data_IF_253358482738
#
_entry.id   IF_253358482738
#
_cell.length_a   1.000
_cell.length_b   1.000
_cell.length_c   1.000
_cell.angle_alpha   90.00
_cell.angle_beta   90.00
_cell.angle_gamma   90.00
#
_symmetry.space_group_name_H-M   'P 1'
#
loop_
_entity.id
_entity.type
_entity.pdbx_description
1 polymer ?
#
# COMPACT_ATOMS: atom_id res chain seq x y z
N UNK A 1 55.67 44.88 28.90
CA UNK A 1 55.20 45.28 28.43
C UNK A 1 54.69 43.98 27.48
N UNK A 2 53.21 43.09 27.63
CA UNK A 2 53.13 42.14 27.14
C UNK A 2 52.89 42.12 25.71
N UNK A 3 53.20 41.27 24.86
CA UNK A 3 52.83 41.37 23.47
C UNK A 3 51.26 41.29 22.98
N UNK A 4 50.87 42.06 21.72
CA UNK A 4 49.82 41.90 21.69
C UNK A 4 48.97 40.55 20.55
N UNK A 5 47.82 40.16 20.85
CA UNK A 5 47.61 39.09 20.56
C UNK A 5 47.79 38.80 19.22
N UNK A 6 46.95 38.11 18.78
CA UNK A 6 47.15 37.20 17.30
C UNK A 6 45.37 37.49 16.80
N UNK A 7 46.05 38.27 15.13
CA UNK A 7 44.53 38.56 14.58
C UNK A 7 43.19 37.56 14.39
N UNK A 8 42.13 37.80 14.47
CA UNK A 8 41.29 36.68 14.22
C UNK A 8 40.99 36.63 12.90
N UNK A 9 41.27 34.96 12.91
CA UNK A 9 40.73 34.80 10.80
C UNK A 9 39.30 34.78 11.38
N UNK A 10 38.50 35.57 10.63
CA UNK A 10 37.06 35.31 9.91
C UNK A 10 36.41 34.29 9.00
N UNK A 11 36.47 33.17 9.91
CA UNK A 11 35.45 31.92 9.08
C UNK A 11 34.42 32.16 9.96
N UNK A 12 33.06 32.26 8.83
CA UNK A 12 31.56 32.75 8.52
C UNK A 12 31.15 30.96 9.26
N UNK A 13 30.91 30.35 10.04
CA UNK A 13 30.45 29.57 10.49
C UNK A 13 28.47 29.51 10.23
N UNK A 14 28.13 29.70 8.80
CA UNK A 14 26.89 29.27 9.00
C UNK A 14 26.46 28.07 9.23
N UNK A 15 25.31 27.64 10.05
CA UNK A 15 24.85 26.70 10.70
C UNK A 15 24.21 25.72 10.00
N UNK A 16 23.95 26.18 8.38
CA UNK A 16 22.98 25.15 7.66
C UNK A 16 23.83 25.04 6.88
N UNK A 17 24.19 23.55 6.68
CA UNK A 17 24.64 23.24 5.75
C UNK A 17 24.47 21.05 5.98
N UNK A 18 24.11 20.94 7.28
CA UNK A 18 24.27 19.57 7.34
C UNK A 18 23.55 18.55 7.08
N UNK A 19 22.22 18.98 6.99
CA UNK A 19 21.01 18.51 6.90
C UNK A 19 20.60 18.24 5.05
N UNK A 20 21.31 17.63 4.67
CA UNK A 20 20.79 16.66 3.39
C UNK A 20 21.41 15.36 4.22
N UNK A 21 20.60 14.70 3.58
CA UNK A 21 21.13 12.93 3.64
C UNK A 21 20.53 12.22 5.27
N UNK A 22 19.77 12.36 5.58
CA UNK A 22 19.27 11.10 6.49
C UNK A 22 18.01 10.56 5.88
N UNK A 23 18.27 9.31 4.98
CA UNK A 23 17.32 8.29 4.53
C UNK A 23 17.13 7.50 5.96
N UNK A 24 16.20 7.08 7.10
CA UNK A 24 15.98 5.77 7.38
C UNK A 24 16.75 4.34 6.24
N UNK A 25 17.60 3.82 6.55
CA UNK A 25 17.62 2.46 6.45
C UNK A 25 16.87 1.69 7.43
N UNK A 26 16.41 0.30 7.54
CA UNK A 26 16.05 -0.59 6.48
C UNK A 26 15.38 -1.56 7.03
N UNK A 27 14.54 -2.21 6.50
CA UNK A 27 13.70 -3.46 6.32
C UNK A 27 11.93 -3.52 5.84
N UNK A 28 11.97 -3.87 4.58
CA UNK A 28 12.50 -5.19 3.91
C UNK A 28 11.90 -6.01 2.69
N UNK A 29 13.29 -6.44 1.84
CA UNK A 29 12.77 -6.96 0.54
C UNK A 29 12.72 -6.06 -0.54
N UNK A 30 13.85 -5.98 -1.91
CA UNK A 30 14.40 -5.63 -2.69
C UNK A 30 12.96 -5.59 -3.66
N UNK A 31 12.17 -4.70 -4.27
CA UNK A 31 11.30 -4.65 -5.02
C UNK A 31 11.75 -5.42 -6.27
N UNK A 32 11.32 -5.91 -7.38
CA UNK A 32 12.15 -6.81 -8.00
C UNK A 32 12.41 -5.51 -9.59
N UNK A 33 13.09 -5.77 -9.84
CA UNK A 33 13.52 -4.07 -10.71
C UNK A 33 12.22 -4.73 -12.15
N UNK A 34 11.59 -3.85 -12.46
CA UNK A 34 10.70 -3.74 -12.99
C UNK A 34 10.79 -5.05 -14.73
N UNK A 35 12.67 -4.57 -15.46
CA UNK A 35 12.71 -5.38 -15.95
C UNK A 35 12.54 -7.30 -15.42
N UNK A 36 12.46 -7.89 -13.90
CA UNK A 36 12.41 -8.44 -13.92
C UNK A 36 11.03 -9.71 -14.65
N UNK A 37 9.97 -8.66 -14.17
CA UNK A 37 8.21 -9.38 -14.55
C UNK A 37 8.59 -9.67 -16.08
N UNK A 38 9.06 -8.53 -16.86
CA UNK A 38 9.55 -8.79 -18.24
C UNK A 38 10.32 -10.03 -18.62
N UNK A 39 11.24 -10.23 -17.78
CA UNK A 39 12.18 -11.53 -18.24
C UNK A 39 11.55 -12.79 -17.62
N UNK A 40 10.45 -13.29 -16.82
CA UNK A 40 9.37 -13.76 -16.58
C UNK A 40 8.45 -14.15 -17.40
N UNK A 41 7.37 -12.99 -18.09
CA UNK A 41 6.80 -13.16 -19.38
C UNK A 41 7.86 -13.96 -20.52
N UNK A 42 8.49 -13.19 -20.75
CA UNK A 42 8.94 -13.71 -22.08
C UNK A 42 9.67 -15.22 -21.76
N UNK A 43 9.83 -15.67 -20.39
CA UNK A 43 10.76 -17.14 -19.96
C UNK A 43 9.37 -17.75 -20.18
N UNK A 44 7.67 -17.02 -19.81
CA UNK A 44 6.76 -18.03 -19.78
C UNK A 44 6.56 -18.11 -21.41
N UNK A 45 6.49 -16.98 -22.11
CA UNK A 45 6.03 -17.37 -23.39
C UNK A 45 6.77 -18.19 -23.76
N UNK A 46 8.20 -18.04 -24.12
CA UNK A 46 9.21 -19.12 -24.62
C UNK A 46 8.87 -20.32 -23.93
N UNK A 47 8.77 -20.95 -22.76
CA UNK A 47 8.52 -22.18 -22.84
C UNK A 47 6.82 -22.81 -23.34
N UNK A 48 5.66 -21.76 -23.45
CA UNK A 48 4.42 -22.03 -23.71
C UNK A 48 4.49 -22.14 -25.48
N UNK A 49 5.64 -21.48 -25.94
CA UNK A 49 5.28 -21.22 -27.75
C UNK A 49 6.89 -22.04 -28.14
N UNK A 50 7.80 -22.05 -27.78
CA UNK A 50 9.30 -22.62 -27.82
C UNK A 50 9.03 -23.92 -28.11
N UNK A 51 8.47 -24.40 -27.68
CA UNK A 51 8.00 -26.06 -28.24
C UNK A 51 7.34 -26.01 -29.52
N UNK A 52 6.59 -25.21 -29.84
CA UNK A 52 5.85 -25.48 -30.74
C UNK A 52 7.07 -25.00 -32.30
N UNK A 53 7.98 -24.31 -31.59
CA UNK A 53 9.40 -23.89 -32.47
C UNK A 53 10.46 -24.76 -32.88
N UNK A 54 10.55 -26.01 -32.17
CA UNK A 54 11.45 -26.47 -31.86
C UNK A 54 11.09 -28.41 -32.54
N UNK A 55 9.71 -28.39 -32.70
CA UNK A 55 9.26 -30.02 -33.35
C UNK A 55 9.46 -29.56 -35.41
N UNK A 56 11.42 -29.38 -35.56
CA UNK A 56 11.41 -30.35 -36.78
C UNK A 56 11.19 -31.78 -37.01
N UNK A 57 10.52 -32.16 -38.12
CA UNK A 57 10.28 -33.81 -38.09
C UNK A 57 12.46 -34.08 -38.81
N UNK A 58 12.37 -35.12 -38.04
CA UNK A 58 13.73 -35.69 -38.22
C UNK A 58 13.88 -36.85 -39.44
N UNK A 59 14.09 -35.92 -40.91
CA UNK A 59 14.23 -37.02 -41.46
C UNK A 59 14.17 -36.28 -42.81
N UNK A 60 14.10 -36.33 -44.27
CA UNK A 60 14.39 -36.25 -45.50
C UNK A 60 12.23 -36.17 -45.84
N UNK A 61 12.00 -34.88 -46.37
CA UNK A 61 10.75 -35.02 -46.32
C UNK A 61 10.50 -35.13 -48.20
N UNK A 62 9.74 -36.67 -47.83
CA UNK A 62 9.59 -37.37 -49.24
C UNK A 62 8.23 -36.85 -50.20
N UNK A 63 7.91 -36.49 -50.97
CA UNK A 63 6.23 -36.67 -50.83
C UNK A 63 6.07 -38.02 -51.23
N UNK A 64 4.64 -38.71 -51.26
CA UNK A 64 3.72 -39.29 -51.46
C UNK A 64 4.46 -40.44 -52.47
N UNK A 65 4.06 -39.62 -53.57
CA UNK A 65 4.65 -40.16 -54.71
C UNK A 65 6.35 -40.24 -55.25
N UNK A 66 7.08 -39.85 -54.50
CA UNK A 66 8.50 -40.05 -54.41
C UNK A 66 8.31 -41.19 -53.63
N UNK A 67 7.64 -41.29 -52.53
CA UNK A 67 7.90 -42.38 -51.99
C UNK A 67 7.42 -43.85 -52.26
N UNK A 68 6.47 -44.18 -53.22
CA UNK A 68 5.81 -44.75 -53.65
C UNK A 68 6.76 -45.22 -54.84
N UNK A 69 7.29 -44.23 -55.67
CA UNK A 69 8.56 -44.51 -56.53
C UNK A 69 10.08 -45.16 -55.92
N UNK A 70 10.19 -44.47 -54.19
CA UNK A 70 11.40 -45.19 -53.92
C UNK A 70 11.04 -46.63 -53.94
N UNK A 71 9.77 -47.19 -53.20
CA UNK A 71 8.95 -48.38 -53.04
C UNK A 71 9.43 -49.46 -53.98
N UNK A 72 8.77 -49.05 -55.36
CA UNK A 72 8.91 -49.37 -56.76
C UNK A 72 10.58 -49.94 -57.27
N UNK A 73 11.87 -48.71 -56.77
CA UNK A 73 12.71 -49.29 -57.21
C UNK A 73 13.63 -49.94 -55.93
N UNK A 74 12.65 -50.45 -55.10
CA UNK A 74 13.04 -51.21 -54.07
C UNK A 74 14.38 -50.61 -53.41
N UNK A 75 14.63 -49.66 -53.21
CA UNK A 75 15.38 -48.61 -52.18
C UNK A 75 14.72 -48.13 -50.67
N UNK A 76 13.63 -49.07 -50.11
CA UNK A 76 12.47 -48.84 -48.78
C UNK A 76 12.73 -50.49 -48.36
N UNK A 77 13.44 -50.23 -47.12
CA UNK A 77 14.07 -51.64 -45.90
C UNK A 77 12.64 -51.70 -45.38
N UNK A 78 12.30 -50.74 -44.51
CA UNK A 78 11.46 -50.50 -43.48
C UNK A 78 10.45 -49.36 -43.75
N UNK A 79 9.02 -50.12 -42.91
CA UNK A 79 8.15 -48.60 -43.21
C UNK A 79 7.18 -48.67 -42.16
N UNK A 80 6.92 -47.62 -41.14
CA UNK A 80 6.26 -47.46 -40.03
C UNK A 80 4.88 -46.26 -40.44
N UNK A 81 3.87 -46.69 -40.26
CA UNK A 81 2.33 -46.13 -40.75
C UNK A 81 2.04 -45.43 -39.49
N UNK A 82 1.77 -44.14 -39.22
CA UNK A 82 1.26 -43.85 -37.81
C UNK A 82 0.18 -42.92 -38.33
N UNK A 83 -1.28 -43.96 -37.30
CA UNK A 83 -2.08 -43.73 -37.96
C UNK A 83 -3.18 -42.32 -36.82
N UNK A 84 -2.16 -41.86 -36.22
CA UNK A 84 -2.20 -40.72 -35.39
C UNK A 84 -2.42 -39.23 -35.84
N UNK A 85 -0.99 -39.25 -36.70
CA UNK A 85 -0.12 -38.15 -37.43
C UNK A 85 -0.24 -37.69 -38.73
N UNK A 86 -0.80 -39.50 -39.35
CA UNK A 86 -0.68 -39.34 -40.69
C UNK A 86 0.66 -39.16 -41.69
N UNK A 87 1.49 -39.62 -40.70
CA UNK A 87 3.30 -39.49 -41.33
C UNK A 87 3.56 -41.30 -41.06
N UNK A 88 3.95 -41.52 -42.47
CA UNK A 88 4.54 -42.29 -43.05
C UNK A 88 6.11 -42.23 -42.66
N UNK A 89 6.96 -43.30 -42.07
CA UNK A 89 8.27 -42.89 -41.79
C UNK A 89 8.96 -44.05 -42.23
N UNK A 90 9.84 -44.64 -42.78
CA UNK A 90 10.89 -45.33 -43.15
C UNK A 90 12.02 -44.96 -43.26
N UNK A 91 13.21 -46.33 -43.56
CA UNK A 91 14.57 -46.05 -43.15
C UNK A 91 14.88 -46.95 -44.91
N UNK A 92 15.37 -46.09 -45.89
CA UNK A 92 15.82 -46.46 -47.17
C UNK A 92 16.98 -47.40 -47.25
N UNK A 93 17.11 -47.93 -47.81
CA UNK A 93 18.21 -49.46 -47.79
C UNK A 93 19.79 -48.42 -47.40
N UNK A 94 20.20 -47.54 -48.05
CA UNK A 94 21.32 -46.78 -47.78
C UNK A 94 21.32 -46.86 -46.05
N UNK A 95 20.38 -46.36 -45.60
CA UNK A 95 20.33 -46.05 -43.90
C UNK A 95 19.76 -44.80 -43.35
N UNK A 96 19.41 -44.36 -44.68
CA UNK A 96 18.50 -42.73 -44.56
C UNK A 96 16.85 -43.09 -43.77
N UNK A 97 16.78 -42.20 -43.56
CA UNK A 97 15.28 -41.66 -42.64
C UNK A 97 14.92 -40.97 -43.50
N UNK A 98 13.60 -41.12 -43.94
CA UNK A 98 12.62 -40.46 -44.59
C UNK A 98 11.29 -40.32 -43.96
N UNK A 99 10.60 -39.21 -43.98
CA UNK A 99 9.30 -39.04 -43.86
C UNK A 99 8.37 -38.78 -44.95
N UNK A 100 7.24 -38.77 -45.36
CA UNK A 100 6.19 -38.74 -46.04
C UNK A 100 4.83 -38.51 -45.09
N UNK A 101 3.97 -37.79 -45.89
CA UNK A 101 2.71 -37.83 -45.53
C UNK A 101 1.81 -38.24 -46.49
N UNK A 102 0.68 -39.07 -45.56
CA UNK A 102 -0.10 -39.86 -46.44
C UNK A 102 -1.64 -40.19 -45.96
N UNK A 103 -2.31 -40.99 -46.53
CA UNK A 103 -3.97 -41.41 -45.86
C UNK A 103 -3.43 -42.58 -44.54
N UNK A 104 -4.68 -41.89 -43.84
CA UNK A 104 -4.58 -42.72 -42.28
C UNK A 104 -4.83 -44.27 -42.23
N UNK A 105 -4.59 -45.04 -43.90
CA UNK A 105 -4.28 -46.15 -43.96
C UNK A 105 -4.21 -46.45 -45.53
N UNK A 106 -3.37 -47.21 -45.76
CA UNK A 106 -2.45 -47.49 -47.25
C UNK A 106 -4.31 -48.06 -48.59
N UNK A 107 -3.70 -47.52 -49.06
CA UNK A 107 -4.67 -48.33 -50.23
C UNK A 107 -4.24 -49.64 -50.37
N UNK A 108 -5.55 -50.53 -51.11
CA UNK A 108 -5.04 -52.24 -50.92
C UNK A 108 -4.22 -51.97 -52.17
N UNK A 109 -4.37 -51.54 -53.02
CA UNK A 109 -2.92 -51.21 -54.08
C UNK A 109 -1.36 -51.10 -53.93
N UNK A 110 -1.34 -49.91 -52.61
CA UNK A 110 -0.02 -49.77 -52.52
C UNK A 110 0.43 -50.61 -51.33
N UNK A 111 -0.18 -51.69 -50.57
CA UNK A 111 -0.38 -52.50 -49.56
C UNK A 111 0.20 -53.42 -50.14
N UNK A 112 -0.40 -54.11 -51.12
CA UNK A 112 0.33 -55.32 -52.12
C UNK A 112 1.29 -55.14 -53.07
N UNK A 113 1.76 -54.08 -53.31
CA UNK A 113 2.83 -53.27 -53.47
C UNK A 113 4.53 -53.60 -52.96
N UNK A 114 3.93 -52.94 -51.76
CA UNK A 114 4.59 -53.41 -50.21
C UNK A 114 5.02 -54.68 -50.03
N UNK A 115 4.45 -55.35 -50.33
CA UNK A 115 4.12 -57.29 -50.06
C UNK A 115 5.04 -57.67 -50.58
N UNK A 116 5.04 -57.09 -52.17
CA UNK A 116 5.21 -57.60 -53.59
C UNK A 116 7.13 -57.18 -53.64
N UNK A 117 7.50 -55.96 -52.72
CA UNK A 117 8.78 -55.46 -53.20
C UNK A 117 9.20 -56.28 -52.11
N UNK A 118 8.90 -57.16 -50.74
CA UNK A 118 9.50 -57.48 -49.30
C UNK A 118 9.72 -56.65 -48.50
N UNK A 119 8.51 -55.41 -48.31
CA UNK A 119 8.82 -54.36 -47.64
C UNK A 119 8.75 -54.87 -46.14
N UNK A 120 9.19 -54.46 -45.05
CA UNK A 120 8.52 -54.61 -43.68
C UNK A 120 7.80 -53.75 -43.35
N UNK A 121 6.29 -53.49 -43.00
CA UNK A 121 5.63 -52.60 -42.45
C UNK A 121 4.90 -52.63 -41.67
N UNK A 122 4.57 -51.46 -40.65
CA UNK A 122 4.23 -52.11 -39.28
C UNK A 122 2.98 -50.56 -39.04
N UNK A 123 1.80 -51.15 -38.01
CA UNK A 123 1.21 -49.31 -38.04
C UNK A 123 1.81 -49.32 -36.46
N UNK A 124 2.22 -48.72 -36.61
CA UNK A 124 2.09 -47.88 -34.52
C UNK A 124 0.82 -46.59 -34.34
N UNK A 125 0.44 -46.86 -33.28
CA UNK A 125 -0.93 -46.14 -32.92
C UNK A 125 -0.08 -45.64 -31.51
N UNK A 126 0.72 -44.23 -32.01
CA UNK A 126 1.27 -43.67 -30.11
C UNK A 126 -0.10 -43.10 -29.29
N UNK A 127 -0.24 -43.85 -28.33
CA UNK A 127 -0.97 -43.37 -27.31
C UNK A 127 -0.78 -42.68 -26.97
N UNK A 128 -1.22 -41.51 -26.91
CA UNK A 128 -0.95 -39.60 -26.36
C UNK A 128 -0.82 -40.60 -24.61
N UNK A 129 -0.15 -40.36 -24.18
CA UNK A 129 0.40 -40.06 -22.39
C UNK A 129 -0.11 -38.88 -22.51
N UNK A 130 -1.99 -39.47 -21.44
CA UNK A 130 -2.35 -37.89 -20.99
C UNK A 130 -1.73 -36.93 -20.26
N UNK A 131 -0.37 -37.24 -19.55
CA UNK A 131 0.17 -36.82 -19.01
C UNK A 131 1.26 -36.12 -19.34
N UNK A 132 1.79 -36.20 -20.56
CA UNK A 132 2.80 -35.64 -21.49
C UNK A 132 1.48 -34.17 -22.39
N UNK A 133 0.48 -35.10 -22.55
CA UNK A 133 -0.35 -33.66 -23.28
C UNK A 133 -1.10 -33.02 -22.19
N UNK A 134 -1.11 -33.14 -20.96
CA UNK A 134 -1.57 -31.84 -19.92
C UNK A 134 -0.75 -31.46 -19.62
N UNK A 135 0.78 -31.89 -19.28
CA UNK A 135 1.29 -31.08 -18.50
C UNK A 135 1.85 -29.94 -19.14
N UNK A 136 1.93 -29.75 -20.65
CA UNK A 136 2.20 -28.47 -21.39
C UNK A 136 0.90 -27.32 -20.66
N UNK A 137 -0.18 -27.89 -20.72
CA UNK A 137 -1.51 -26.89 -20.57
C UNK A 137 -1.14 -26.25 -19.25
N UNK A 138 -1.15 -27.53 -17.97
CA UNK A 138 -1.17 -27.38 -16.50
C UNK A 138 0.31 -26.88 -15.99
N UNK A 139 1.05 -26.29 -16.35
CA UNK A 139 2.65 -25.95 -16.25
C UNK A 139 2.48 -24.44 -16.39
N UNK A 140 1.72 -23.68 -17.41
CA UNK A 140 1.65 -22.13 -17.33
C UNK A 140 0.45 -21.88 -16.36
N UNK A 141 -0.19 -22.52 -16.04
CA UNK A 141 -1.88 -22.08 -15.15
C UNK A 141 -1.24 -22.31 -13.78
N UNK A 142 -0.24 -23.16 -13.77
CA UNK A 142 0.04 -23.49 -11.99
C UNK A 142 1.20 -22.41 -11.85
N UNK A 143 2.08 -22.05 -12.66
CA UNK A 143 3.10 -20.65 -12.11
C UNK A 143 2.43 -19.84 -12.47
N UNK A 144 1.40 -19.32 -12.85
CA UNK A 144 0.87 -17.94 -12.97
C UNK A 144 -0.02 -18.24 -11.39
N UNK A 145 -0.81 -19.11 -10.94
CA UNK A 145 -0.83 -18.88 -9.60
C UNK A 145 -0.07 -19.11 -8.50
N UNK A 146 1.17 -20.08 -8.73
CA UNK A 146 2.16 -19.57 -7.90
C UNK A 146 2.69 -18.42 -7.79
N UNK A 147 2.84 -17.46 -8.84
CA UNK A 147 3.45 -16.34 -9.05
C UNK A 147 2.19 -15.22 -8.23
N UNK A 148 1.21 -15.09 -7.92
CA UNK A 148 -0.32 -14.70 -7.77
C UNK A 148 -0.23 -14.73 -6.15
N UNK A 149 -0.27 -16.17 -5.69
CA UNK A 149 -0.41 -17.06 -4.51
C UNK A 149 1.08 -15.80 -3.63
N UNK A 150 2.14 -16.03 -4.58
CA UNK A 150 3.07 -15.66 -4.13
C UNK A 150 3.76 -13.96 -3.44
N UNK A 151 2.83 -13.46 -4.92
CA UNK A 151 2.45 -11.67 -4.83
C UNK A 151 1.80 -11.39 -3.38
N UNK A 152 0.33 -12.25 -3.45
CA UNK A 152 -0.48 -11.72 -2.33
C UNK A 152 0.11 -12.12 -0.84
N UNK A 153 1.10 -13.32 -0.85
CA UNK A 153 1.49 -13.25 0.39
C UNK A 153 2.51 -12.01 0.83
N UNK A 154 3.25 -11.31 -0.46
CA UNK A 154 4.22 -10.29 0.03
C UNK A 154 2.93 -8.74 0.08
N UNK A 155 1.53 -9.05 -0.55
CA UNK A 155 0.91 -7.31 -0.69
C UNK A 155 -0.03 -7.32 0.53
N UNK A 156 -0.38 -8.65 0.86
CA UNK A 156 -0.78 -8.40 2.60
C UNK A 156 0.09 -8.02 3.82
N UNK A 157 1.71 -7.84 3.57
CA UNK A 157 2.45 -7.38 4.52
C UNK A 157 2.05 -5.94 4.49
N UNK A 158 1.77 -5.37 3.03
CA UNK A 158 1.42 -3.95 3.01
C UNK A 158 0.04 -3.75 3.20
N UNK A 159 -0.88 -4.59 2.84
CA UNK A 159 -1.99 -4.13 3.58
C UNK A 159 -2.44 -3.58 4.27
N UNK A 160 -2.04 -4.29 5.41
CA UNK A 160 -2.13 -3.77 6.95
C UNK A 160 -1.92 -1.99 7.01
N UNK A 161 -1.30 -1.82 6.28
CA UNK A 161 -0.72 -0.35 5.90
C UNK A 161 -1.73 0.26 5.59
N UNK A 162 -3.29 0.13 5.02
CA UNK A 162 -4.11 0.79 3.76
C UNK A 162 -5.58 0.48 4.61
N UNK A 163 -5.84 -0.03 5.19
CA UNK A 163 -6.62 -0.53 5.99
C UNK A 163 -6.62 0.15 7.69
N UNK A 164 -5.22 0.95 7.70
CA UNK A 164 -5.58 1.83 8.51
C UNK A 164 -5.98 3.36 8.21
N UNK A 165 -6.76 3.73 6.88
CA UNK A 165 -7.10 4.82 6.42
C UNK A 165 -8.23 5.45 7.11
N UNK A 166 -9.13 4.59 7.98
CA UNK A 166 -9.99 5.34 8.59
C UNK A 166 -9.98 5.52 10.02
N UNK A 167 -8.79 4.75 10.59
CA UNK A 167 -8.04 4.98 12.18
C UNK A 167 -7.16 5.78 11.68
N UNK A 168 -7.72 7.22 12.47
CA UNK A 168 -6.49 8.63 12.31
C UNK A 168 -5.84 7.58 13.72
N UNK A 169 -4.28 7.34 13.64
CA UNK A 169 -3.50 7.45 14.08
C UNK A 169 -3.10 8.80 14.51
N UNK A 170 -3.97 9.29 15.48
CA UNK A 170 -4.03 10.35 16.40
C UNK A 170 -2.23 10.50 16.55
N UNK A 171 -2.13 11.38 15.90
CA UNK A 171 -0.77 12.48 16.37
C UNK A 171 -0.84 12.33 18.16
N UNK A 172 -0.46 11.28 18.99
CA UNK A 172 -0.15 11.53 20.69
C UNK A 172 -0.42 12.98 20.50
N UNK A 173 -1.91 13.91 21.25
CA UNK A 173 -1.53 14.77 21.21
C UNK A 173 -0.72 14.81 22.31
N UNK A 174 0.18 15.58 22.52
CA UNK A 174 1.50 15.90 23.47
C UNK A 174 0.95 16.16 24.49
N UNK A 175 0.33 15.75 25.40
CA UNK A 175 -0.11 16.12 26.90
C UNK A 175 0.77 16.66 27.45
N UNK A 176 1.66 17.70 27.33
CA UNK A 176 2.64 18.33 28.06
C UNK A 176 1.32 19.23 29.21
N UNK A 177 2.69 18.76 30.32
CA UNK A 177 2.42 19.94 31.97
C UNK A 177 3.44 20.93 31.93
N UNK A 178 2.63 21.87 31.34
CA UNK A 178 3.72 22.96 31.34
C UNK A 178 3.99 23.63 32.02
N UNK A 179 5.33 24.53 32.73
CA UNK A 179 5.97 24.82 33.97
C UNK A 179 5.80 26.29 34.18
N UNK A 180 4.94 26.44 32.71
CA UNK A 180 4.26 28.13 32.89
C UNK A 180 3.31 28.44 34.18
N UNK A 181 3.65 29.67 34.58
CA UNK A 181 2.46 29.90 35.37
C UNK A 181 2.55 31.51 35.65
N UNK A 182 1.43 32.18 36.53
CA UNK A 182 0.76 33.34 36.35
C UNK A 182 1.97 34.26 36.73
N UNK A 183 3.13 34.17 37.22
CA UNK A 183 4.60 34.61 37.36
C UNK A 183 4.82 34.91 35.70
N UNK A 184 5.05 33.81 34.98
CA UNK A 184 5.14 34.68 34.06
C UNK A 184 5.34 35.25 32.88
N UNK A 185 3.75 35.60 33.24
CA UNK A 185 2.91 36.65 32.48
C UNK A 185 3.01 37.91 32.88
N UNK A 186 3.15 38.73 31.74
CA UNK A 186 3.40 40.23 32.72
C UNK A 186 2.06 40.76 32.40
N UNK A 187 1.43 41.75 33.53
CA UNK A 187 0.15 41.95 33.22
C UNK A 187 -0.98 41.58 33.25
N UNK A 188 -2.19 42.24 33.19
CA UNK A 188 -3.47 41.45 32.74
C UNK A 188 -4.07 40.93 34.67
N UNK A 189 -3.51 42.16 35.14
CA UNK A 189 -4.04 41.82 36.65
C UNK A 189 -5.89 41.29 36.85
N UNK A 190 -6.45 42.22 36.66
CA UNK A 190 -8.16 42.04 36.08
C UNK A 190 -8.36 40.47 35.62
N UNK A 191 -7.78 40.51 34.75
CA UNK A 191 -7.78 38.77 33.53
C UNK A 191 -7.59 37.48 34.36
N UNK A 192 -6.45 37.82 35.08
CA UNK A 192 -5.67 36.79 35.67
C UNK A 192 -6.53 36.73 36.97
N UNK A 193 -7.13 37.85 37.73
CA UNK A 193 -7.77 37.88 39.06
C UNK A 193 -9.25 37.10 38.60
N UNK A 194 -9.87 37.32 37.76
CA UNK A 194 -11.28 36.04 36.98
C UNK A 194 -10.87 35.15 36.91
N UNK A 195 -9.65 34.55 35.92
CA UNK A 195 -9.60 33.25 35.83
C UNK A 195 -8.79 32.46 37.01
N UNK A 196 -8.15 32.68 38.05
CA UNK A 196 -8.00 32.69 39.29
C UNK A 196 -9.21 31.46 39.46
N UNK A 197 -10.33 32.00 39.47
CA UNK A 197 -11.34 31.14 40.01
C UNK A 197 -11.42 29.98 39.41
N UNK A 198 -11.52 30.23 38.23
CA UNK A 198 -11.18 28.72 37.24
C UNK A 198 -9.73 28.05 37.35
N UNK A 199 -8.94 28.47 37.84
CA UNK A 199 -7.97 27.59 38.61
C UNK A 199 -7.89 27.19 39.71
N UNK A 200 -8.90 27.31 40.47
CA UNK A 200 -9.08 27.25 42.13
C UNK A 200 -10.33 25.97 41.99
N UNK A 201 -11.17 26.27 40.73
CA UNK A 201 -12.22 25.36 40.43
C UNK A 201 -11.14 24.04 39.70
N UNK A 202 -10.26 23.99 39.05
CA UNK A 202 -10.00 22.88 38.97
C UNK A 202 -8.68 21.99 39.65
N UNK A 203 -8.44 22.75 40.52
CA UNK A 203 -7.52 21.99 41.82
C UNK A 203 -8.81 21.32 42.81
N UNK A 204 -9.56 22.64 43.77
CA UNK A 204 -10.61 21.65 44.17
C UNK A 204 -11.79 21.48 43.97
N UNK A 205 -12.28 20.99 43.12
CA UNK A 205 -13.65 20.54 42.76
C UNK A 205 -14.90 20.01 43.19
N UNK A 206 -14.00 19.49 44.29
CA UNK A 206 -15.59 19.03 45.06
C UNK A 206 -15.71 20.39 46.17
N UNK A 207 -15.07 20.89 46.55
CA UNK A 207 -15.74 21.99 47.32
C UNK A 207 -16.18 23.06 46.76
N UNK A 208 -16.45 23.39 45.01
CA UNK A 208 -17.30 24.34 44.45
C UNK A 208 -18.51 22.95 44.02
N UNK A 209 -18.40 21.69 44.22
CA UNK A 209 -19.52 20.67 44.09
C UNK A 209 -20.55 20.44 45.33
N UNK A 210 -19.89 21.03 46.42
CA UNK A 210 -20.64 21.21 47.24
C UNK A 210 -21.75 21.89 48.15
N UNK A 211 -20.62 23.32 46.97
CA UNK A 211 -21.64 24.29 46.99
C UNK A 211 -23.24 24.75 46.36
N UNK A 212 -22.97 23.80 45.08
CA UNK A 212 -23.63 23.54 43.66
C UNK A 212 -23.35 24.67 42.39
N UNK A 213 -21.82 24.89 42.99
CA UNK A 213 -21.66 25.89 41.92
C UNK A 213 -21.19 25.28 40.58
N UNK A 214 -21.87 25.89 39.21
CA UNK A 214 -21.47 25.11 37.79
C UNK A 214 -20.32 25.76 37.34
N UNK A 215 -19.39 24.94 36.89
CA UNK A 215 -18.34 24.96 36.26
C UNK A 215 -18.51 25.59 34.87
N UNK A 216 -17.71 26.57 34.55
CA UNK A 216 -17.35 27.57 33.48
C UNK A 216 -17.22 26.28 32.13
N UNK A 217 -18.40 26.38 31.34
CA UNK A 217 -17.79 25.00 30.05
C UNK A 217 -16.56 25.23 29.52
N UNK A 218 -16.03 26.52 29.10
CA UNK A 218 -15.11 27.13 28.43
C UNK A 218 -15.02 28.52 28.46
N UNK A 219 -13.61 29.03 28.21
CA UNK A 219 -13.35 30.22 28.04
C UNK A 219 -12.71 30.81 26.83
N UNK A 220 -13.36 32.14 26.27
CA UNK A 220 -12.78 32.85 24.93
C UNK A 220 -11.75 33.70 24.78
N UNK A 221 -10.73 34.12 24.60
CA UNK A 221 -9.19 34.77 24.48
C UNK A 221 -9.82 35.66 23.39
N UNK A 222 -10.00 37.00 23.29
CA UNK A 222 -10.17 37.64 22.31
C UNK A 222 -8.77 38.69 21.91
N UNK A 223 -8.42 39.18 20.91
CA UNK A 223 -7.24 40.40 21.25
C UNK A 223 -6.76 39.45 20.01
N UNK A 224 -6.06 41.40 19.95
CA UNK A 224 -5.04 41.09 18.35
C UNK A 224 -3.87 39.90 18.20
N UNK A 225 -2.84 39.72 17.18
CA UNK A 225 -2.44 38.39 17.12
C UNK A 225 -0.94 39.40 18.27
N UNK A 226 -0.09 37.93 18.98
CA UNK A 226 0.67 38.54 19.99
C UNK A 226 0.54 39.41 21.17
N UNK A 227 -0.71 38.67 21.64
CA UNK A 227 -0.93 39.55 22.49
C UNK A 227 -0.87 38.80 24.20
N UNK A 228 -0.32 37.61 23.44
CA UNK A 228 0.42 36.09 24.67
C UNK A 228 -1.08 35.59 25.23
N UNK A 229 -1.65 35.16 24.29
CA UNK A 229 -3.16 34.42 24.88
C UNK A 229 -2.73 32.84 24.90
N UNK A 230 -1.88 32.41 23.60
CA UNK A 230 -1.50 30.53 23.78
C UNK A 230 -0.49 30.84 25.35
N UNK A 231 0.40 31.68 25.65
CA UNK A 231 1.02 31.73 26.94
C UNK A 231 0.40 31.97 27.54
N UNK A 232 -0.80 32.65 28.13
CA UNK A 232 -2.01 32.74 28.97
C UNK A 232 -2.58 31.35 29.63
N UNK A 233 -2.79 30.98 27.77
CA UNK A 233 -3.40 29.42 28.26
C UNK A 233 -2.59 28.53 28.97
N UNK A 234 -1.29 28.67 28.62
CA UNK A 234 -0.83 27.34 29.78
C UNK A 234 0.23 27.73 30.76
N UNK A 235 -0.16 29.17 31.32
CA UNK A 235 0.00 29.56 32.43
C UNK A 235 -1.40 29.24 32.86
N UNK A 236 -2.58 29.23 32.51
CA UNK A 236 -3.46 28.79 33.41
C UNK A 236 -3.43 27.19 33.53
N UNK A 237 -3.02 26.16 32.59
CA UNK A 237 -2.33 24.95 33.21
C UNK A 237 -1.56 24.47 34.09
N UNK A 238 -0.68 25.15 33.80
CA UNK A 238 0.38 24.82 35.02
C UNK A 238 0.33 25.82 36.12
N UNK A 239 -0.42 26.49 36.41
CA UNK A 239 -1.12 27.45 37.85
C UNK A 239 -1.68 25.82 38.61
N UNK A 240 -3.10 25.40 37.84
CA UNK A 240 -3.87 24.30 37.80
C UNK A 240 -3.44 22.82 38.58
N UNK A 241 -1.90 22.65 37.43
CA UNK A 241 -1.40 21.60 38.33
C UNK A 241 -2.17 20.46 36.84
N UNK A 242 -2.67 20.55 36.20
CA UNK A 242 -3.50 19.79 35.03
C UNK A 242 -2.77 19.51 33.48
N UNK A 243 -3.21 18.67 33.00
CA UNK A 243 -2.45 18.36 31.94
C UNK A 243 -3.28 19.73 30.54
N UNK A 244 -2.46 19.45 29.65
CA UNK A 244 -2.46 20.42 28.77
C UNK A 244 -2.71 19.89 27.09
N UNK A 245 -3.56 20.13 26.53
CA UNK A 245 -3.72 19.61 24.93
C UNK A 245 -4.37 20.45 24.34
N UNK A 246 -2.87 21.26 23.38
CA UNK A 246 -3.07 22.16 22.47
C UNK A 246 -3.10 22.01 20.97
N UNK A 247 -4.08 22.73 20.34
CA UNK A 247 -4.51 21.85 19.00
C UNK A 247 -4.94 23.35 17.92
N UNK A 248 -4.56 23.43 17.06
CA UNK A 248 -4.76 24.86 16.08
C UNK A 248 -6.37 24.13 15.31
N UNK A 249 -7.41 25.24 15.20
CA UNK A 249 -8.61 24.98 14.60
C UNK A 249 -8.55 24.27 13.03
N UNK A 250 -7.18 24.74 12.40
CA UNK A 250 -7.08 24.62 10.95
C UNK A 250 -6.83 22.93 11.15
N UNK A 251 -6.40 22.35 12.04
CA UNK A 251 -5.90 20.86 11.99
C UNK A 251 -7.87 19.93 11.83
N UNK A 252 -8.43 20.66 12.02
CA UNK A 252 -9.88 20.22 11.99
C UNK A 252 -10.41 20.04 10.26
N UNK A 253 -9.65 20.94 9.98
CA UNK A 253 -10.21 21.28 8.29
C UNK A 253 -9.30 20.18 7.49
N UNK A 254 -10.04 19.24 6.78
CA UNK A 254 -9.99 18.33 5.56
C UNK A 254 -10.58 17.81 4.61
N UNK A 255 -9.80 17.38 4.01
CA UNK A 255 -10.56 17.50 2.35
C UNK A 255 -11.12 16.28 2.29
N UNK A 256 -11.37 15.65 3.18
CA UNK A 256 -12.23 14.41 3.32
C UNK A 256 -13.41 14.79 4.64
N UNK A 257 -14.75 14.52 4.06
CA UNK A 257 -15.72 14.60 5.09
C UNK A 257 -15.57 13.60 6.49
N UNK A 258 -16.16 14.42 7.58
CA UNK A 258 -16.57 13.70 8.75
C UNK A 258 -15.02 13.11 9.03
N UNK A 259 -13.62 13.90 8.77
CA UNK A 259 -12.75 13.63 9.46
C UNK A 259 -12.21 14.51 10.73
N UNK A 260 -12.17 15.88 10.79
CA UNK A 260 -12.65 17.03 11.51
C UNK A 260 -13.42 16.80 12.88
N UNK A 261 -14.57 16.30 12.28
CA UNK A 261 -15.27 15.28 13.80
C UNK A 261 -15.02 14.48 14.57
N UNK A 262 -14.38 13.33 13.90
CA UNK A 262 -13.22 12.50 14.91
C UNK A 262 -12.48 12.73 15.25
N UNK A 263 -11.82 13.54 14.80
CA UNK A 263 -10.64 14.48 15.66
C UNK A 263 -11.18 14.98 16.87
N UNK A 264 -11.92 15.78 16.63
CA UNK A 264 -12.51 16.48 18.16
C UNK A 264 -13.19 15.70 19.24
N UNK A 265 -13.96 14.28 18.29
CA UNK A 265 -14.03 13.05 19.21
C UNK A 265 -12.47 12.41 20.26
N UNK A 266 -11.99 12.22 19.42
CA UNK A 266 -10.21 11.63 19.87
C UNK A 266 -9.90 12.95 20.51
N UNK A 267 -9.84 14.12 20.55
CA UNK A 267 -9.16 15.08 21.56
C UNK A 267 -10.24 14.75 22.71
N UNK A 268 -11.54 15.00 22.96
CA UNK A 268 -11.59 14.59 24.15
C UNK A 268 -12.12 13.76 24.84
N UNK A 269 -11.75 12.29 24.13
CA UNK A 269 -11.28 11.16 24.51
C UNK A 269 -9.72 10.99 25.37
N UNK A 270 -9.25 11.55 24.63
CA UNK A 270 -7.69 12.00 25.68
C UNK A 270 -7.86 12.59 26.24
N UNK A 271 -8.52 13.66 26.40
CA UNK A 271 -8.55 14.81 27.58
C UNK A 271 -9.30 14.17 29.18
N UNK A 272 -10.40 13.08 28.26
CA UNK A 272 -11.44 12.47 29.60
C UNK A 272 -10.19 11.32 29.96
N UNK A 273 -9.48 10.86 29.44
CA UNK A 273 -8.54 9.31 29.86
C UNK A 273 -7.55 10.46 30.90
N UNK A 274 -7.27 11.58 30.43
CA UNK A 274 -6.03 12.06 31.76
C UNK A 274 -6.64 12.64 33.20
N UNK A 275 -8.33 12.54 33.39
CA UNK A 275 -8.74 12.85 34.35
C UNK A 275 -9.14 14.63 34.20
N UNK A 276 -7.74 15.33 34.48
CA UNK A 276 -7.97 17.34 34.75
C UNK A 276 -7.15 17.39 33.78
N UNK A 277 -7.70 17.89 32.29
CA UNK A 277 -6.80 18.61 31.60
C UNK A 277 -7.68 19.49 31.14
N UNK A 278 -6.63 20.89 31.17
CA UNK A 278 -7.43 22.05 29.25
C UNK A 278 -7.44 21.93 28.19
N UNK A 279 -8.08 21.61 27.54
CA UNK A 279 -8.08 21.85 25.79
C UNK A 279 -7.97 23.07 25.31
N UNK A 280 -7.17 23.49 25.00
CA UNK A 280 -6.47 24.69 24.17
C UNK A 280 -7.11 24.46 22.78
N UNK A 281 -7.96 25.39 21.75
CA UNK A 281 -7.86 25.53 20.55
C UNK A 281 -7.69 26.83 19.68
N UNK A 282 -6.65 26.82 19.41
CA UNK A 282 -5.63 27.88 18.97
C UNK A 282 -6.76 28.34 17.71
N UNK A 283 -7.23 29.58 16.97
CA UNK A 283 -7.66 29.59 15.52
C UNK A 283 -9.02 29.02 15.77
N UNK A 284 -10.10 29.26 16.75
CA UNK A 284 -11.15 28.75 16.57
C UNK A 284 -12.20 29.01 15.56
N UNK A 285 -11.76 30.66 15.25
CA UNK A 285 -12.57 31.24 13.87
C UNK A 285 -12.45 30.23 12.68
N UNK A 286 -11.54 29.46 12.34
CA UNK A 286 -11.47 28.87 11.09
C UNK A 286 -12.66 27.83 11.18
N UNK A 287 -13.12 26.96 12.05
CA UNK A 287 -14.16 26.24 12.50
C UNK A 287 -15.14 26.74 12.81
N UNK A 288 -15.57 28.45 13.54
CA UNK A 288 -16.87 28.70 13.98
C UNK A 288 -17.13 29.42 12.71
N UNK A 289 -16.69 29.98 12.00
CA UNK A 289 -17.51 30.87 10.69
C UNK A 289 -18.44 30.24 9.96
N UNK A 290 -19.61 30.85 9.89
CA UNK A 290 -20.71 30.39 9.33
C UNK A 290 -20.69 30.64 7.79
N UNK A 291 -20.64 30.11 6.46
CA UNK A 291 -20.40 30.74 5.45
C UNK A 291 -21.79 30.50 5.04
N UNK A 292 -22.66 31.70 4.59
CA UNK A 292 -23.80 31.93 3.50
C UNK A 292 -24.27 30.89 2.35
N UNK A 293 -24.99 30.25 2.22
CA UNK A 293 -25.35 29.73 1.05
C UNK A 293 -24.76 29.68 -0.13
N UNK A 294 -24.24 28.79 -0.50
CA UNK A 294 -23.39 28.59 -1.56
C UNK A 294 -23.20 27.28 -2.19
N UNK A 295 -23.95 27.06 -3.15
CA UNK A 295 -23.40 25.84 -3.57
C UNK A 295 -22.31 24.99 -4.03
N UNK A 296 -22.03 23.95 -2.73
CA UNK A 296 -20.52 23.28 -3.30
C UNK A 296 -20.33 22.86 -1.89
N UNK A 297 -20.01 21.65 -1.48
CA UNK A 297 -19.69 20.98 -0.77
C UNK A 297 -18.53 20.70 -0.02
N UNK A 298 -17.92 21.93 0.40
CA UNK A 298 -17.08 21.83 1.64
C UNK A 298 -18.01 22.68 2.57
N UNK A 299 -19.09 22.97 2.81
CA UNK A 299 -19.82 23.38 3.71
C UNK A 299 -19.92 22.33 5.02
N UNK A 300 -20.45 21.64 4.50
CA UNK A 300 -20.99 20.35 5.61
C UNK A 300 -19.64 19.46 6.71
N UNK A 301 -18.92 19.81 6.00
CA UNK A 301 -17.55 19.06 6.95
C UNK A 301 -17.74 20.29 7.90
N UNK A 302 -17.29 21.36 7.73
CA UNK A 302 -17.08 22.65 8.68
C UNK A 302 -18.21 22.65 9.72
N UNK A 303 -19.65 22.31 9.67
CA UNK A 303 -20.94 22.59 10.58
C UNK A 303 -21.17 21.42 10.88
N UNK A 304 -20.33 20.02 10.37
CA UNK A 304 -20.12 18.83 10.94
C UNK A 304 -19.38 19.12 12.29
N UNK A 305 -17.97 19.17 12.12
CA UNK A 305 -17.34 19.59 13.01
C UNK A 305 -17.84 20.29 13.73
N UNK A 306 -17.87 21.82 13.76
CA UNK A 306 -18.82 22.59 14.73
C UNK A 306 -19.50 21.74 15.69
N UNK A 307 -20.52 21.14 14.82
CA UNK A 307 -21.64 20.67 15.75
C UNK A 307 -21.01 19.54 16.71
N UNK A 308 -20.10 18.66 16.33
CA UNK A 308 -19.37 17.67 16.95
C UNK A 308 -18.58 18.61 18.35
N UNK A 309 -18.21 19.26 17.97
CA UNK A 309 -17.28 20.05 19.34
C UNK A 309 -18.36 20.71 20.22
N UNK A 310 -19.65 21.38 19.53
CA UNK A 310 -20.62 21.58 20.78
C UNK A 310 -21.37 20.41 21.32
N UNK A 311 -21.44 18.94 20.60
CA UNK A 311 -22.12 18.07 21.56
C UNK A 311 -20.85 17.69 22.65
N UNK A 312 -19.44 17.60 22.23
CA UNK A 312 -18.53 17.44 23.44
C UNK A 312 -18.66 18.66 24.36
N UNK A 313 -19.15 19.37 24.11
CA UNK A 313 -19.21 20.94 25.01
C UNK A 313 -19.95 20.56 26.15
N UNK A 314 -21.32 20.24 25.45
CA UNK A 314 -22.25 19.87 26.06
C UNK A 314 -22.46 18.87 26.78
N UNK A 315 -21.84 17.71 26.27
CA UNK A 315 -21.87 16.38 27.56
C UNK A 315 -21.19 16.27 28.56
N UNK A 316 -20.18 17.65 28.92
CA UNK A 316 -20.01 17.47 29.99
C UNK A 316 -20.94 17.53 31.55
N UNK A 317 -22.22 17.75 31.11
CA UNK A 317 -22.70 17.04 32.28
C UNK A 317 -23.12 16.17 33.23
N UNK A 318 -22.40 15.74 34.34
CA UNK A 318 -23.24 15.79 35.69
C UNK A 318 -23.31 14.23 35.41
N UNK A 319 -22.31 13.18 35.21
CA UNK A 319 -21.84 12.00 35.68
C UNK A 319 -20.34 11.47 35.26
N UNK A 320 -19.54 11.74 34.72
CA UNK A 320 -18.19 11.73 34.75
C UNK A 320 -17.11 12.59 34.98
N UNK A 321 -16.27 12.79 36.37
CA UNK A 321 -15.32 14.04 36.64
C UNK A 321 -15.32 14.62 37.54
#
# INVERSE_FOLDING_TARGET
MPPPPPPRNPQSRNPIKGLRDQKPNADGKPAMPKWAIWAIIGAVVVLAFGSQLFTQPTGEKLSYTEFLAQVRNGDVSEVTINNSTNIISGVLDNGSKFTTTGANTLSDADESLLKQMGVNYDYNTPQANWITSILPIILPFLLVVGFFMWMQRRAMGQAGSIMSVGRSKAKAYQADKPSTTFADVAGYDGVKLEIKEVVDFLRMPDRFKEIGARVPKGMLLVGPPGTGKTLFARAVAGEAGVGFLSVTGSDFMEMFVGVGASRVRDLFLQARKMGKAIIFIDEIDSIGRKRGAGLGGGHDEREQTLNQLLAEMDGFETSEG
#
